data_IF_202173295940
#
_entry.id   IF_202173295940
#
_cell.length_a   1.000
_cell.length_b   1.000
_cell.length_c   1.000
_cell.angle_alpha   90.00
_cell.angle_beta   90.00
_cell.angle_gamma   90.00
#
_symmetry.space_group_name_H-M   'P 1'
#
loop_
_entity.id
_entity.type
_entity.pdbx_description
1 polymer ?
#
# COMPACT_ATOMS: atom_id res chain seq x y z
N UNK A 1 -1.96 11.17 40.61
CA UNK A 1 -0.72 10.43 40.02
C UNK A 1 -1.11 9.90 38.85
N UNK A 2 -0.63 11.18 37.81
CA UNK A 2 -0.59 11.55 36.28
C UNK A 2 0.57 12.09 35.71
N UNK A 3 1.55 12.64 36.95
CA UNK A 3 2.00 13.49 36.60
C UNK A 3 3.62 12.64 36.47
N UNK A 4 3.41 11.31 36.20
CA UNK A 4 5.28 11.10 35.78
C UNK A 4 5.34 10.68 34.46
N UNK A 5 4.25 11.19 33.63
CA UNK A 5 4.56 10.81 32.18
C UNK A 5 4.94 11.90 31.11
N UNK A 6 5.28 13.21 32.41
CA UNK A 6 5.58 14.49 31.64
C UNK A 6 7.21 14.67 32.00
N UNK A 7 8.15 13.48 32.76
CA UNK A 7 9.49 13.90 32.85
C UNK A 7 10.42 13.01 31.60
N UNK A 8 10.91 13.13 31.13
CA UNK A 8 12.14 12.72 29.89
C UNK A 8 11.43 12.26 28.95
N UNK A 9 11.62 12.98 27.86
CA UNK A 9 11.52 12.49 26.70
C UNK A 9 10.23 11.39 25.77
N UNK A 10 9.09 11.72 26.99
CA UNK A 10 7.77 11.07 26.23
C UNK A 10 6.72 12.02 26.21
N UNK A 11 6.41 13.62 25.48
CA UNK A 11 5.19 14.44 25.17
C UNK A 11 4.90 14.03 24.03
N UNK A 12 3.35 13.04 24.13
CA UNK A 12 3.13 12.86 23.28
C UNK A 12 1.17 13.56 23.60
N UNK A 13 1.25 13.80 24.64
CA UNK A 13 -0.08 14.27 25.00
C UNK A 13 -0.05 16.10 25.35
N UNK A 14 -0.85 17.04 24.16
CA UNK A 14 -1.32 17.80 24.65
C UNK A 14 -2.77 18.32 25.32
N UNK A 15 -2.35 18.97 26.56
CA UNK A 15 -3.77 19.01 27.41
C UNK A 15 -4.18 20.27 26.95
N UNK A 16 -5.09 20.82 25.73
CA UNK A 16 -6.00 22.04 25.66
C UNK A 16 -6.50 22.48 27.02
N UNK A 17 -6.44 22.44 27.75
CA UNK A 17 -7.10 23.30 28.61
C UNK A 17 -6.78 22.90 30.20
N UNK A 18 -5.47 23.53 31.10
CA UNK A 18 -4.71 22.70 31.78
C UNK A 18 -5.81 23.69 33.37
N UNK A 19 -7.11 23.96 33.09
CA UNK A 19 -8.26 24.35 34.63
C UNK A 19 -9.06 23.66 34.24
N UNK A 20 -9.47 22.89 33.09
CA UNK A 20 -10.86 22.23 33.33
C UNK A 20 -11.34 20.89 34.49
N UNK A 21 -12.47 20.61 34.54
CA UNK A 21 -12.21 19.81 35.74
C UNK A 21 -11.80 18.41 34.87
N UNK A 22 -11.21 17.47 35.56
CA UNK A 22 -10.88 15.93 35.24
C UNK A 22 -11.72 15.02 34.31
N UNK A 23 -12.94 15.43 34.67
CA UNK A 23 -14.25 14.39 33.78
C UNK A 23 -14.30 14.56 32.36
N UNK A 24 -13.50 15.97 32.19
CA UNK A 24 -13.85 15.99 30.51
C UNK A 24 -12.73 16.40 30.24
N UNK A 25 -11.93 15.47 30.11
CA UNK A 25 -10.33 15.59 29.44
C UNK A 25 -10.43 15.07 28.11
N UNK A 26 -10.77 15.21 26.87
CA UNK A 26 -9.92 15.15 25.69
C UNK A 26 -8.88 14.57 25.52
N UNK A 27 -8.43 13.41 25.69
CA UNK A 27 -6.70 13.20 25.52
C UNK A 27 -6.48 13.36 24.17
N UNK A 28 -5.88 14.63 23.21
CA UNK A 28 -5.77 14.31 21.95
C UNK A 28 -4.01 13.70 21.67
N UNK A 29 -3.95 12.95 21.31
CA UNK A 29 -2.49 12.45 20.50
C UNK A 29 -2.25 13.50 19.60
N UNK A 30 -1.51 13.56 19.92
CA UNK A 30 -0.47 14.72 18.45
C UNK A 30 0.02 13.27 17.30
N UNK A 31 -1.05 12.91 16.75
CA UNK A 31 -0.43 11.80 15.54
C UNK A 31 1.17 12.45 15.18
N UNK A 32 2.07 13.47 15.03
CA UNK A 32 2.84 13.49 14.45
C UNK A 32 4.06 13.24 15.53
N UNK A 33 3.75 13.30 16.71
CA UNK A 33 4.74 13.00 17.60
C UNK A 33 5.43 11.71 17.90
N UNK A 34 4.04 10.71 17.58
CA UNK A 34 4.21 9.28 17.75
C UNK A 34 5.17 8.79 16.76
N UNK A 35 5.03 8.89 15.62
CA UNK A 35 5.91 8.64 14.58
C UNK A 35 7.39 8.93 14.36
N UNK A 36 7.61 10.18 15.08
CA UNK A 36 8.96 10.41 14.87
C UNK A 36 9.61 9.88 16.27
N UNK A 37 9.00 9.55 16.99
CA UNK A 37 9.92 8.51 17.85
C UNK A 37 9.78 7.41 17.68
N UNK A 38 9.08 6.28 16.98
CA UNK A 38 8.61 4.85 17.29
C UNK A 38 9.28 4.29 15.63
N UNK A 39 10.20 3.99 15.51
CA UNK A 39 11.14 3.53 14.38
C UNK A 39 10.41 2.69 13.56
N UNK A 40 9.78 1.67 14.17
CA UNK A 40 9.60 0.37 13.69
C UNK A 40 8.20 0.70 12.84
N UNK A 41 6.83 2.51 13.61
CA UNK A 41 5.84 2.40 13.15
C UNK A 41 6.48 3.41 12.03
N UNK A 42 6.79 3.85 11.87
CA UNK A 42 7.82 5.30 10.41
C UNK A 42 7.79 3.48 9.17
N UNK A 43 8.70 2.65 9.74
CA UNK A 43 9.10 1.49 8.75
C UNK A 43 7.88 0.87 8.17
N UNK A 44 6.84 0.74 9.15
CA UNK A 44 5.34 0.21 8.09
C UNK A 44 4.97 1.19 7.79
N UNK A 45 4.33 2.79 7.94
CA UNK A 45 4.25 3.63 7.47
C UNK A 45 4.75 3.75 5.83
N UNK A 46 6.04 3.69 5.81
CA UNK A 46 6.61 3.39 4.46
C UNK A 46 6.75 2.10 3.67
N UNK A 47 6.47 1.32 4.24
CA UNK A 47 5.96 -0.28 3.43
C UNK A 47 4.43 0.11 2.84
N UNK A 48 3.90 0.28 4.07
CA UNK A 48 2.30 0.43 3.75
C UNK A 48 1.83 1.67 2.18
N UNK A 49 2.85 2.51 2.67
CA UNK A 49 2.91 3.51 0.93
C UNK A 49 3.45 3.26 -0.15
N UNK A 50 4.74 2.56 0.25
CA UNK A 50 5.24 1.74 -0.96
C UNK A 50 4.16 0.68 -1.96
N UNK A 51 3.41 -0.38 -0.76
CA UNK A 51 2.03 -0.89 -0.97
C UNK A 51 1.21 -0.11 -2.19
N UNK A 52 0.68 0.76 -1.02
CA UNK A 52 -0.31 1.82 -1.75
C UNK A 52 0.12 2.12 -3.20
N UNK A 53 1.38 2.97 -3.50
CA UNK A 53 1.29 3.21 -4.88
C UNK A 53 1.76 1.86 -6.07
N UNK A 54 2.08 1.03 -5.61
CA UNK A 54 2.32 -0.16 -6.57
C UNK A 54 0.85 -0.31 -6.51
N UNK A 55 -0.17 -0.49 -5.90
CA UNK A 55 -1.59 -1.06 -6.10
C UNK A 55 -2.19 0.38 -6.73
N UNK A 56 -1.89 1.57 -6.98
CA UNK A 56 -2.77 2.59 -7.58
C UNK A 56 -2.22 2.89 -8.88
N UNK A 57 -1.03 2.36 -9.14
CA UNK A 57 -0.63 2.00 -10.22
C UNK A 57 -0.83 0.83 -10.94
N UNK A 58 -1.02 -0.21 -10.41
CA UNK A 58 -1.74 -1.29 -10.97
C UNK A 58 -3.66 -0.84 -11.43
N UNK A 59 -4.05 0.02 -10.51
CA UNK A 59 -5.76 0.23 -10.77
C UNK A 59 -5.39 0.92 -12.31
N UNK A 60 -4.66 1.64 -12.04
CA UNK A 60 -4.63 3.15 -13.24
C UNK A 60 -4.17 2.64 -14.43
N UNK A 61 -3.08 1.12 -15.00
CA UNK A 61 -3.04 0.27 -15.68
C UNK A 61 -4.21 -0.78 -16.03
N UNK A 62 -4.92 -1.25 -15.32
CA UNK A 62 -5.94 -1.31 -15.75
C UNK A 62 -7.24 -0.80 -16.25
N UNK A 63 -7.53 0.48 -15.60
CA UNK A 63 -7.86 1.40 -16.12
C UNK A 63 -7.64 1.98 -17.56
N UNK A 64 -6.35 2.06 -17.96
CA UNK A 64 -6.30 2.51 -19.52
C UNK A 64 -6.22 0.92 -20.52
N UNK A 65 -5.97 0.54 -19.59
CA UNK A 65 -5.87 -1.33 -20.89
C UNK A 65 -7.37 -1.25 -20.79
N UNK A 66 -8.16 -1.36 -20.03
CA UNK A 66 -10.30 -0.89 -20.71
C UNK A 66 -10.65 -0.45 -21.42
N UNK A 67 -9.82 1.23 -21.18
CA UNK A 67 -10.01 2.13 -22.31
C UNK A 67 -9.44 1.98 -23.55
N UNK A 68 -8.76 1.27 -23.64
CA UNK A 68 -7.98 0.46 -25.07
C UNK A 68 -6.70 1.80 -25.35
N UNK A 69 -6.21 2.41 -24.20
CA UNK A 69 -5.44 3.76 -24.14
C UNK A 69 -4.12 3.19 -23.84
N UNK A 70 -4.06 2.09 -22.95
CA UNK A 70 -3.18 1.20 -22.50
C UNK A 70 -2.48 -0.27 -22.64
N UNK A 71 -1.26 -0.48 -22.29
CA UNK A 71 -1.39 -1.96 -22.78
C UNK A 71 -1.31 -2.89 -21.63
N UNK A 72 -0.90 -4.33 -21.69
CA UNK A 72 -0.34 -5.60 -21.00
C UNK A 72 0.55 -5.10 -20.24
N UNK A 73 0.40 -5.79 -18.68
CA UNK A 73 2.25 -4.93 -17.99
C UNK A 73 2.73 -6.26 -18.42
N UNK A 74 4.19 -5.95 -18.60
CA UNK A 74 5.39 -6.62 -18.71
C UNK A 74 6.82 -6.74 -18.41
N UNK A 75 7.50 -7.80 -18.49
CA UNK A 75 8.87 -7.85 -17.74
C UNK A 75 8.85 -7.39 -16.63
N UNK A 76 9.93 -6.17 -16.25
CA UNK A 76 10.18 -5.75 -14.77
C UNK A 76 8.82 -5.27 -14.06
N UNK A 77 8.10 -4.57 -14.81
CA UNK A 77 6.75 -3.82 -14.44
C UNK A 77 5.73 -5.16 -13.38
N UNK A 78 5.67 -5.51 -14.47
CA UNK A 78 4.74 -7.48 -14.01
C UNK A 78 5.51 -8.15 -13.20
N UNK A 79 6.70 -8.13 -13.13
CA UNK A 79 7.56 -8.66 -11.89
C UNK A 79 7.24 -8.24 -10.39
N UNK A 80 7.68 -7.23 -10.61
CA UNK A 80 7.44 -5.82 -9.35
C UNK A 80 6.17 -6.19 -8.98
N UNK A 81 5.50 -5.85 -9.73
CA UNK A 81 3.55 -5.88 -9.58
C UNK A 81 3.48 -7.32 -8.67
N UNK A 82 4.02 -8.74 -9.44
CA UNK A 82 3.19 -9.93 -8.76
C UNK A 82 4.00 -10.18 -7.58
N UNK A 83 5.49 -9.72 -7.45
CA UNK A 83 6.08 -10.10 -6.18
C UNK A 83 5.54 -9.38 -5.19
N UNK A 84 5.31 -8.15 -5.15
CA UNK A 84 4.49 -7.44 -4.30
C UNK A 84 3.04 -8.14 -3.94
N UNK A 85 2.22 -8.21 -4.61
CA UNK A 85 1.17 -8.98 -4.41
C UNK A 85 1.15 -10.09 -3.78
N UNK A 86 2.23 -11.15 -3.94
CA UNK A 86 2.75 -12.15 -3.53
C UNK A 86 2.99 -12.50 -1.89
N UNK A 87 3.57 -11.05 -1.46
CA UNK A 87 4.10 -10.65 -0.50
C UNK A 87 4.17 -9.75 0.52
N UNK A 88 2.69 -8.92 0.08
CA UNK A 88 1.79 -7.83 0.76
C UNK A 88 0.53 -8.64 0.80
N UNK A 89 0.15 -9.34 0.19
CA UNK A 89 -1.39 -10.17 -0.14
C UNK A 89 -2.27 -9.02 0.08
N UNK A 90 -2.93 -8.33 -0.93
CA UNK A 90 -3.29 -7.08 -0.79
C UNK A 90 -4.92 -7.58 -0.68
N UNK A 91 -5.76 -6.80 0.14
CA UNK A 91 -7.27 -7.50 0.67
C UNK A 91 -7.95 -6.25 -0.49
N UNK A 92 -9.35 -6.30 -0.63
CA UNK A 92 -10.45 -5.81 -1.00
C UNK A 92 -10.40 -4.81 0.10
N UNK A 93 -10.81 -4.79 0.85
CA UNK A 93 -11.37 -3.67 2.69
C UNK A 93 -10.32 -2.89 2.50
N UNK A 94 -8.81 -3.46 2.23
CA UNK A 94 -8.02 -2.44 2.39
C UNK A 94 -7.44 -1.56 1.01
N UNK A 95 -7.81 -2.36 -0.23
CA UNK A 95 -7.82 -1.47 -1.41
C UNK A 95 -8.53 -0.58 -1.32
N UNK A 96 -9.91 -0.43 -0.61
CA UNK A 96 -11.33 0.17 -0.93
C UNK A 96 -10.87 1.82 -0.32
N UNK A 97 -10.04 1.51 0.52
CA UNK A 97 -9.60 3.04 0.97
C UNK A 97 -8.86 3.51 0.12
N UNK A 98 -8.25 3.22 -1.17
CA UNK A 98 -7.22 3.51 -2.04
C UNK A 98 -8.28 4.34 -3.30
N UNK A 99 -8.77 2.87 -3.75
CA UNK A 99 -9.10 2.79 -4.90
C UNK A 99 -10.04 1.75 -5.10
N UNK A 100 -11.62 1.62 -5.19
CA UNK A 100 -12.80 0.53 -5.69
C UNK A 100 -12.20 -0.38 -6.58
N UNK A 101 -11.44 -0.10 -7.68
CA UNK A 101 -11.15 -0.98 -8.79
C UNK A 101 -10.29 -2.23 -8.46
N UNK A 102 -10.30 -2.94 -7.24
CA UNK A 102 -9.54 -3.77 -6.85
C UNK A 102 -9.61 -5.00 -7.48
N UNK A 103 -10.90 -5.53 -7.85
CA UNK A 103 -11.23 -6.90 -8.63
C UNK A 103 -10.40 -6.70 -9.73
N UNK A 104 -10.72 -5.81 -10.76
CA UNK A 104 -10.68 -5.65 -11.96
C UNK A 104 -9.19 -5.08 -11.64
N UNK A 105 -7.71 -4.78 -11.21
CA UNK A 105 -6.98 -4.50 -10.93
C UNK A 105 -5.95 -5.94 -10.80
N UNK A 106 -6.76 -6.89 -9.93
CA UNK A 106 -6.18 -8.07 -9.76
C UNK A 106 -6.70 -9.01 -10.58
N UNK A 107 -7.50 -8.93 -11.53
CA UNK A 107 -7.65 -9.90 -12.82
C UNK A 107 -7.05 -9.28 -13.65
N UNK A 108 -6.89 -8.11 -14.22
CA UNK A 108 -5.82 -7.43 -15.07
C UNK A 108 -4.28 -8.03 -15.01
N UNK A 109 -3.78 -7.87 -13.38
CA UNK A 109 -2.34 -8.06 -13.11
C UNK A 109 -2.84 -10.06 -13.54
N UNK A 110 -3.47 -10.92 -13.22
CA UNK A 110 -3.39 -12.14 -13.58
C UNK A 110 -3.28 -12.59 -14.96
N UNK A 111 -4.17 -11.86 -15.71
CA UNK A 111 -4.16 -11.93 -17.07
C UNK A 111 -3.11 -11.96 -17.79
N UNK A 112 -2.39 -10.35 -16.95
CA UNK A 112 -1.33 -10.34 -17.69
C UNK A 112 -0.01 -11.06 -17.68
N UNK A 113 -0.36 -11.35 -16.71
CA UNK A 113 0.97 -12.62 -16.39
C UNK A 113 0.76 -14.05 -17.09
N UNK A 114 -0.66 -14.34 -17.72
CA UNK A 114 -0.65 -15.87 -18.22
C UNK A 114 -0.64 -14.94 -19.40
N UNK A 115 -0.58 -13.83 -20.13
CA UNK A 115 -0.08 -13.67 -21.55
C UNK A 115 1.10 -13.62 -21.64
N UNK A 116 1.97 -13.11 -20.95
CA UNK A 116 3.60 -13.24 -20.97
C UNK A 116 3.84 -14.53 -20.68
N UNK A 117 3.11 -15.78 -20.06
CA UNK A 117 3.70 -17.12 -20.33
C UNK A 117 3.50 -17.63 -21.53
N UNK A 118 2.46 -17.15 -21.83
CA UNK A 118 2.20 -17.59 -23.33
C UNK A 118 2.89 -17.17 -24.40
N UNK A 119 3.23 -16.11 -24.22
CA UNK A 119 3.97 -15.54 -25.46
C UNK A 119 5.54 -15.96 -25.23
N UNK A 120 5.87 -16.20 -23.79
CA UNK A 120 7.35 -16.83 -23.74
C UNK A 120 7.38 -18.49 -23.96
N UNK A 121 6.46 -19.16 -23.77
CA UNK A 121 6.07 -20.78 -24.21
C UNK A 121 6.49 -20.61 -25.83
N UNK A 122 5.39 -19.69 -26.47
CA UNK A 122 5.32 -19.78 -27.92
C UNK A 122 6.67 -19.24 -28.48
N UNK A 123 7.36 -18.31 -28.20
CA UNK A 123 8.90 -17.88 -28.13
C UNK A 123 9.66 -18.92 -28.58
N UNK A 124 9.52 -19.62 -27.07
CA UNK A 124 10.76 -20.77 -27.18
C UNK A 124 10.27 -22.41 -28.18
N UNK A 125 9.07 -22.20 -28.19
CA UNK A 125 9.09 -23.30 -29.38
C UNK A 125 8.97 -22.78 -31.01
N UNK A 126 9.22 -21.74 -31.37
CA UNK A 126 9.55 -21.08 -32.28
C UNK A 126 10.88 -20.97 -32.64
N UNK A 127 12.09 -20.81 -31.41
CA UNK A 127 13.72 -21.27 -31.33
C UNK A 127 13.76 -22.80 -31.50
N UNK A 128 13.40 -23.49 -30.88
CA UNK A 128 13.46 -24.98 -31.04
C UNK A 128 12.97 -25.56 -32.52
N UNK A 129 12.52 -24.94 -33.23
CA UNK A 129 11.88 -24.94 -34.96
C UNK A 129 12.55 -24.56 -35.69
N UNK A 130 13.93 -23.78 -35.23
CA UNK A 130 14.78 -23.46 -36.45
C UNK A 130 16.10 -23.88 -36.63
#
# INVERSE_FOLDING_TARGET
MINTFSEQGREFIIVENPGGKPTEQEFKIANELIVERWERLRQWMEEEDQARQIYLRLSNAADLYETSKGGLLRDAELQTTWKWKEAYAPTASWASHYNSLFEKSMLFLEYSKTQAEQDFLFKEKMQKQR
#
